data_IF_870188624251
#
_entry.id   IF_870188624251
#
_cell.length_a   1.000
_cell.length_b   1.000
_cell.length_c   1.000
_cell.angle_alpha   90.00
_cell.angle_beta   90.00
_cell.angle_gamma   90.00
#
_symmetry.space_group_name_H-M   'P 1'
#
loop_
_entity.id
_entity.type
_entity.pdbx_description
1 polymer ?
#
# COMPACT_ATOMS: atom_id res chain seq x y z
N UNK A 1 -7.34 -8.52 -9.01
CA UNK A 1 -5.88 -9.30 -9.37
C UNK A 1 -4.73 -8.76 -9.00
N UNK A 2 -4.23 -9.29 -7.92
CA UNK A 2 -2.97 -9.18 -7.18
C UNK A 2 -2.20 -9.98 -6.21
N UNK A 3 -3.09 -11.23 -6.10
CA UNK A 3 -2.51 -12.05 -5.08
C UNK A 3 -0.99 -12.08 -4.76
N UNK A 4 -0.20 -12.73 -5.87
CA UNK A 4 1.12 -12.80 -5.64
C UNK A 4 1.70 -11.92 -5.28
N UNK A 5 1.47 -10.50 -4.90
CA UNK A 5 2.05 -8.94 -4.55
C UNK A 5 1.92 -9.66 -2.74
N UNK A 6 0.63 -9.87 -2.57
CA UNK A 6 0.27 -10.01 -1.38
C UNK A 6 1.20 -11.50 -0.64
N UNK A 7 1.35 -12.40 -1.24
CA UNK A 7 2.30 -13.77 -1.17
C UNK A 7 3.32 -12.90 -1.31
N UNK A 8 4.03 -12.74 -1.88
CA UNK A 8 5.56 -12.21 -1.76
C UNK A 8 5.78 -11.18 -0.30
N UNK A 9 5.00 -10.87 -0.24
CA UNK A 9 5.15 -9.36 1.02
C UNK A 9 4.93 -10.25 2.29
N UNK A 10 3.69 -11.47 2.73
CA UNK A 10 3.31 -11.45 3.78
C UNK A 10 3.62 -13.32 3.83
N UNK A 11 3.96 -14.14 2.89
CA UNK A 11 4.36 -15.68 2.75
C UNK A 11 6.00 -15.80 2.74
N UNK A 12 7.09 -14.53 1.76
CA UNK A 12 8.22 -15.03 1.49
C UNK A 12 8.99 -13.67 2.91
N UNK A 13 8.05 -13.13 2.96
CA UNK A 13 8.57 -11.91 4.12
C UNK A 13 9.87 -10.98 3.70
N UNK A 14 9.70 -10.76 2.48
CA UNK A 14 11.18 -10.13 1.93
C UNK A 14 11.12 -8.62 2.51
N UNK A 15 12.41 -8.43 2.92
CA UNK A 15 12.96 -7.34 3.23
C UNK A 15 12.35 -5.52 2.76
N UNK A 16 11.40 -4.66 2.87
CA UNK A 16 11.23 -3.66 2.33
C UNK A 16 11.52 -2.33 3.17
N UNK A 17 11.06 -1.31 2.65
CA UNK A 17 11.35 0.02 3.15
C UNK A 17 9.80 0.24 3.62
N UNK A 18 8.86 -0.09 3.05
CA UNK A 18 7.66 0.40 2.66
C UNK A 18 7.05 0.20 1.40
N UNK A 19 5.89 -0.59 1.26
CA UNK A 19 4.95 -0.94 0.41
C UNK A 19 3.80 0.03 0.11
N UNK A 20 3.15 0.64 -0.78
CA UNK A 20 1.97 1.20 -0.97
C UNK A 20 1.38 0.54 -2.19
N UNK A 21 0.58 -0.43 -2.18
CA UNK A 21 -0.30 -0.91 -3.29
C UNK A 21 -1.65 0.01 -3.73
N UNK A 22 -1.85 0.93 -4.89
CA UNK A 22 -3.17 1.73 -5.09
C UNK A 22 -3.74 0.86 -5.95
N UNK A 23 -5.06 0.41 -5.64
CA UNK A 23 -6.28 -0.04 -6.23
C UNK A 23 -7.35 1.01 -6.58
N UNK A 24 -6.89 1.58 -7.68
CA UNK A 24 -7.70 1.82 -8.35
C UNK A 24 -8.26 1.89 -10.17
N UNK A 25 -8.98 1.18 -9.36
CA UNK A 25 -9.83 0.93 -11.02
C UNK A 25 -10.20 2.15 -11.88
N UNK A 26 -10.55 1.83 -12.78
CA UNK A 26 -10.49 2.83 -13.87
C UNK A 26 -9.79 3.85 -13.74
N UNK A 27 -8.93 4.42 -12.85
CA UNK A 27 -8.22 5.56 -12.97
C UNK A 27 -7.61 6.43 -14.02
N UNK A 28 -7.20 7.56 -13.62
CA UNK A 28 -6.77 8.93 -14.59
C UNK A 28 -6.11 9.03 -13.84
N UNK A 29 -4.65 9.88 -14.18
CA UNK A 29 -3.35 9.88 -13.89
C UNK A 29 -3.86 11.18 -12.53
N UNK A 30 -4.85 12.17 -12.82
CA UNK A 30 -5.04 13.26 -12.22
C UNK A 30 -5.92 12.40 -10.42
N UNK A 31 -6.22 11.23 -10.39
CA UNK A 31 -7.26 10.18 -9.65
C UNK A 31 -5.40 9.99 -9.12
N UNK A 32 -4.51 9.09 -9.51
CA UNK A 32 -3.74 8.68 -9.09
C UNK A 32 -2.56 9.60 -7.97
N UNK A 33 -2.31 10.79 -8.81
CA UNK A 33 -1.88 11.96 -8.39
C UNK A 33 -2.40 12.18 -7.25
N UNK A 34 -3.42 12.44 -7.05
CA UNK A 34 -4.63 13.08 -5.92
C UNK A 34 -4.41 11.54 -4.54
N UNK A 35 -4.15 10.83 -4.91
CA UNK A 35 -4.23 9.55 -4.11
C UNK A 35 -2.86 9.40 -3.28
N UNK A 36 -1.85 9.71 -4.13
CA UNK A 36 -0.35 9.67 -3.87
C UNK A 36 -0.26 11.37 -3.12
N UNK A 37 -0.30 12.51 -3.14
CA UNK A 37 -0.47 13.48 -2.34
C UNK A 37 -1.36 13.43 -1.13
N UNK A 38 -2.33 12.66 -1.09
CA UNK A 38 -3.09 12.66 -0.02
C UNK A 38 -2.40 12.03 1.21
N UNK A 39 -1.91 10.45 0.51
CA UNK A 39 -1.41 9.62 1.49
C UNK A 39 -0.29 10.12 1.98
N UNK A 40 1.02 10.01 0.94
CA UNK A 40 2.02 9.79 1.77
C UNK A 40 2.53 11.30 2.59
N UNK A 41 2.13 12.50 2.59
CA UNK A 41 1.99 13.57 3.75
C UNK A 41 1.44 13.46 4.92
N UNK A 42 0.53 12.46 5.15
CA UNK A 42 -0.25 11.89 6.17
C UNK A 42 0.01 10.43 7.06
N UNK A 43 0.78 9.24 5.72
CA UNK A 43 1.00 7.82 6.48
C UNK A 43 2.36 7.99 5.99
N UNK A 44 3.47 8.38 5.72
CA UNK A 44 4.55 8.04 4.87
C UNK A 44 5.21 6.94 6.69
N UNK A 45 5.66 7.68 7.62
CA UNK A 45 5.62 6.78 9.21
C UNK A 45 5.10 5.31 9.31
N UNK A 46 3.31 5.58 9.19
CA UNK A 46 2.74 4.60 9.13
C UNK A 46 3.01 3.60 8.11
N UNK A 47 3.17 3.80 7.04
CA UNK A 47 3.38 2.72 5.68
C UNK A 47 5.05 2.61 5.89
N UNK A 48 6.39 3.09 6.49
CA UNK A 48 7.28 2.67 6.68
C UNK A 48 7.44 1.31 7.36
N UNK A 49 7.85 0.50 6.26
CA UNK A 49 8.57 -1.07 6.46
C UNK A 49 7.85 -1.80 6.80
N UNK A 50 6.26 -1.37 6.25
CA UNK A 50 5.02 -1.92 6.37
C UNK A 50 4.40 -2.15 5.16
N UNK A 51 3.24 -2.86 5.05
CA UNK A 51 2.41 -2.99 3.56
C UNK A 51 1.28 -2.41 3.73
N UNK A 52 1.04 -1.48 2.79
CA UNK A 52 -0.29 -0.53 2.80
C UNK A 52 -1.08 -0.97 1.11
N UNK A 53 -2.37 -1.23 1.82
CA UNK A 53 -3.31 -0.85 0.56
C UNK A 53 -4.57 -0.09 0.75
N UNK A 54 -4.28 1.41 -0.51
CA UNK A 54 -5.80 2.02 -0.89
C UNK A 54 -6.20 1.60 -1.74
N UNK A 55 -7.63 1.19 -1.26
CA UNK A 55 -8.54 1.15 -2.18
C UNK A 55 -10.27 1.75 -2.04
N UNK A 56 -10.78 2.37 -2.60
CA UNK A 56 -12.12 3.04 -2.60
C UNK A 56 -12.20 3.72 -1.35
N UNK A 57 -11.12 4.92 -1.60
CA UNK A 57 -10.97 5.73 -0.66
C UNK A 57 -10.51 5.45 0.20
N UNK A 58 -10.17 3.97 0.74
CA UNK A 58 -9.66 3.84 2.12
C UNK A 58 -7.98 2.97 2.17
N UNK A 59 -7.17 3.70 3.26
CA UNK A 59 -6.10 2.96 3.41
C UNK A 59 -5.74 1.59 4.17
N UNK A 60 -5.71 0.92 4.01
CA UNK A 60 -5.76 -0.26 5.03
C UNK A 60 -3.69 -0.57 5.31
N UNK A 61 -3.16 -0.44 6.85
CA UNK A 61 -1.76 -0.60 7.00
C UNK A 61 -1.80 -2.05 7.93
N UNK A 62 -1.13 -3.32 7.18
CA UNK A 62 -1.23 -4.22 7.56
C UNK A 62 0.55 -4.45 8.48
N UNK A 63 0.37 -4.83 9.55
CA UNK A 63 2.01 -4.90 10.73
C UNK A 63 2.44 -6.31 10.38
N UNK A 64 3.43 -6.43 9.99
CA UNK A 64 4.14 -7.11 9.20
C UNK A 64 4.71 -8.59 10.41
N UNK A 65 4.77 -7.81 11.86
CA UNK A 65 5.56 -8.29 12.89
C UNK A 65 4.08 -9.38 13.72
N UNK A 66 3.43 -9.31 13.70
CA UNK A 66 2.24 -10.40 14.17
C UNK A 66 1.69 -11.64 13.35
N UNK A 67 2.33 -12.30 12.57
CA UNK A 67 1.99 -13.72 11.78
C UNK A 67 3.08 -14.13 11.94
#
# INVERSE_FOLDING_TARGET
>A
MDKDFGELIFKNKLPHKGILLLRLEDAVAEEKLAAIQNIIPRYLEEIKNRFAVYQNGKLRIRNLESI
#
